data_IF_189363405254
#
_entry.id   IF_189363405254
#
_cell.length_a   1.000
_cell.length_b   1.000
_cell.length_c   1.000
_cell.angle_alpha   90.00
_cell.angle_beta   90.00
_cell.angle_gamma   90.00
#
_symmetry.space_group_name_H-M   'P 1'
#
loop_
_entity.id
_entity.type
_entity.pdbx_description
1 polymer ?
#
# COMPACT_ATOMS: atom_id res chain seq x y z
N UNK A 1 -9.10 -1.04 -1.47
CA UNK A 1 -9.01 0.61 -1.18
C UNK A 1 -8.35 0.57 -0.29
N UNK A 2 -6.71 1.21 -0.03
CA UNK A 2 -6.27 1.97 0.78
C UNK A 2 -6.84 3.63 1.39
N UNK A 3 -6.97 3.93 2.68
CA UNK A 3 -7.03 4.89 3.36
C UNK A 3 -5.78 5.02 3.96
N UNK A 4 -5.01 6.16 2.69
CA UNK A 4 -3.68 6.37 3.14
C UNK A 4 -3.67 8.11 3.65
N UNK A 5 -3.03 7.88 5.12
CA UNK A 5 -3.23 9.25 5.70
C UNK A 5 -1.44 9.84 5.38
N UNK A 6 -1.61 11.32 5.09
CA UNK A 6 -0.09 11.80 4.60
C UNK A 6 -0.64 13.61 4.97
N UNK A 7 -0.14 14.02 6.09
CA UNK A 7 0.29 15.22 7.14
C UNK A 7 0.96 15.98 6.23
N UNK A 8 2.11 15.59 5.76
CA UNK A 8 2.87 16.78 5.00
C UNK A 8 2.54 16.88 3.50
N UNK A 9 1.62 16.13 2.92
CA UNK A 9 1.06 16.69 1.63
C UNK A 9 -0.43 15.86 1.56
N UNK A 10 -0.99 16.84 2.08
CA UNK A 10 -2.73 16.66 2.48
C UNK A 10 -3.33 16.35 0.88
N UNK A 11 -2.88 16.76 0.26
CA UNK A 11 -3.58 16.18 -1.30
C UNK A 11 -3.74 14.71 -1.42
N UNK A 12 -2.12 14.14 -1.06
CA UNK A 12 -1.99 12.52 -1.06
C UNK A 12 -3.56 11.80 -0.09
N UNK A 13 -3.89 12.69 0.93
CA UNK A 13 -4.65 12.35 1.84
C UNK A 13 -5.87 11.88 1.16
N UNK A 14 -6.59 10.27 1.87
CA UNK A 14 -7.59 10.35 1.47
C UNK A 14 -7.72 8.32 1.22
N UNK A 15 -8.76 7.99 0.49
CA UNK A 15 -9.13 6.23 -0.12
C UNK A 15 -8.95 6.70 -1.31
N UNK A 16 -8.19 5.51 -1.73
CA UNK A 16 -7.56 5.21 -3.07
C UNK A 16 -8.10 3.77 -3.79
N UNK A 17 -8.47 3.57 -4.37
CA UNK A 17 -8.74 2.43 -5.10
C UNK A 17 -7.64 2.03 -6.10
N UNK A 18 -6.94 0.73 -6.03
CA UNK A 18 -6.17 -0.13 -6.26
C UNK A 18 -7.20 -1.45 -7.30
N UNK A 19 -7.02 -1.28 -8.09
CA UNK A 19 -7.33 -2.00 -9.31
C UNK A 19 -6.06 -2.82 -10.55
N UNK A 20 -6.30 -3.81 -10.85
CA UNK A 20 -5.30 -4.67 -12.09
C UNK A 20 -6.65 -5.13 -12.90
N UNK A 21 -6.64 -4.67 -14.26
CA UNK A 21 -7.16 -4.82 -15.26
C UNK A 21 -6.04 -5.17 -16.53
N UNK A 22 -6.11 -6.48 -16.87
CA UNK A 22 -5.15 -7.15 -18.01
C UNK A 22 -3.68 -6.96 -17.61
N UNK A 23 -3.42 -7.00 -16.08
CA UNK A 23 -1.75 -7.02 -15.60
C UNK A 23 -1.65 -5.20 -15.98
N UNK A 24 -2.94 -4.39 -16.43
CA UNK A 24 -2.29 -3.40 -16.37
C UNK A 24 -3.03 -2.19 -14.97
N UNK A 25 -2.45 -1.87 -13.68
CA UNK A 25 -2.71 -1.17 -12.60
C UNK A 25 -3.62 0.37 -12.95
N UNK A 26 -4.85 0.45 -11.87
CA UNK A 26 -5.19 1.53 -12.16
C UNK A 26 -5.35 1.73 -10.68
N UNK A 27 -5.25 3.07 -10.49
CA UNK A 27 -5.49 4.18 -8.88
C UNK A 27 -6.15 5.19 -9.28
N UNK A 28 -7.70 5.11 -8.61
CA UNK A 28 -8.39 6.51 -8.59
C UNK A 28 -8.90 6.60 -7.23
N UNK A 29 -9.15 8.01 -6.50
CA UNK A 29 -9.72 8.26 -5.23
C UNK A 29 -11.51 7.58 -5.23
N UNK A 30 -11.71 7.28 -4.82
CA UNK A 30 -12.75 6.17 -4.07
C UNK A 30 -13.48 7.04 -2.76
N UNK A 31 -14.84 7.28 -2.80
CA UNK A 31 -15.37 6.88 -1.41
C UNK A 31 -15.56 5.58 -0.74
N UNK A 32 -15.57 4.69 -1.23
CA UNK A 32 -15.84 3.13 -1.00
C UNK A 32 -15.04 3.17 0.55
N UNK A 33 -15.73 2.03 1.30
CA UNK A 33 -15.17 1.46 2.65
C UNK A 33 -13.47 1.02 2.63
N UNK A 34 -12.61 1.49 3.31
CA UNK A 34 -11.13 0.92 3.09
C UNK A 34 -11.25 -0.44 3.59
N UNK A 35 -10.40 -1.10 2.77
CA UNK A 35 -9.99 -2.66 2.99
C UNK A 35 -8.59 -2.60 4.34
N UNK A 36 -7.79 -1.66 4.14
CA UNK A 36 -6.44 -1.18 4.98
C UNK A 36 -6.54 0.14 5.04
N UNK A 37 -6.00 0.47 6.41
CA UNK A 37 -5.49 2.07 6.45
C UNK A 37 -4.06 2.00 6.71
N UNK A 38 -2.99 3.00 6.71
CA UNK A 38 -2.09 3.37 6.87
C UNK A 38 -1.63 4.63 6.16
N UNK A 39 -0.21 5.22 6.90
CA UNK A 39 0.70 6.51 6.49
C UNK A 39 0.96 5.68 5.37
N UNK A 40 1.25 7.02 4.61
CA UNK A 40 1.83 7.41 3.41
C UNK A 40 3.73 6.50 3.24
N UNK A 41 4.26 6.48 4.26
CA UNK A 41 5.36 6.08 4.22
C UNK A 41 5.52 4.50 4.74
N UNK A 42 4.31 3.94 4.55
CA UNK A 42 4.23 2.42 5.17
C UNK A 42 3.70 1.98 3.34
N UNK A 43 2.69 2.86 3.07
CA UNK A 43 2.98 2.93 1.27
C UNK A 43 4.31 2.68 0.69
N UNK A 44 5.10 3.74 1.22
CA UNK A 44 6.59 4.25 0.62
C UNK A 44 7.52 2.92 0.46
N UNK A 45 7.45 2.12 2.12
CA UNK A 45 8.13 1.14 2.21
C UNK A 45 7.79 -0.23 1.70
N UNK A 46 6.61 -0.33 1.47
CA UNK A 46 6.03 -1.37 0.63
C UNK A 46 6.06 -1.24 -0.93
N UNK A 47 6.31 -0.59 -1.59
CA UNK A 47 5.81 -0.18 -2.51
C UNK A 47 7.18 -0.52 -3.60
N UNK A 48 8.52 -0.92 -3.41
CA UNK A 48 9.27 -2.25 -3.96
C UNK A 48 9.02 -3.43 -3.98
N UNK A 49 8.23 -3.60 -2.84
CA UNK A 49 8.07 -5.27 -2.52
C UNK A 49 9.05 -5.70 -1.49
N UNK A 50 10.02 -4.44 -1.10
CA UNK A 50 10.80 -4.62 -0.16
C UNK A 50 10.50 -5.25 1.38
N UNK A 51 9.28 -4.62 1.73
CA UNK A 51 8.80 -5.30 2.77
C UNK A 51 7.41 -5.58 2.41
N UNK A 52 5.94 -6.18 3.06
CA UNK A 52 5.35 -6.55 3.47
C UNK A 52 4.32 -5.69 3.71
N UNK A 53 2.92 -5.41 3.48
CA UNK A 53 1.80 -5.02 4.19
C UNK A 53 1.55 -6.00 5.48
N UNK A 54 1.86 -7.34 5.64
CA UNK A 54 1.79 -8.14 6.57
C UNK A 54 2.90 -8.06 7.57
N UNK A 55 3.90 -7.53 7.00
CA UNK A 55 5.34 -7.80 7.84
C UNK A 55 4.78 -5.83 8.60
N UNK A 56 4.03 -4.97 8.30
CA UNK A 56 3.89 -3.62 8.63
C UNK A 56 2.48 -3.99 9.36
N UNK A 57 1.38 -4.86 9.30
CA UNK A 57 0.75 -4.75 10.25
C UNK A 57 0.49 -5.33 11.32
N UNK A 58 1.79 -6.51 11.33
CA UNK A 58 2.39 -7.10 12.10
C UNK A 58 3.46 -6.00 13.58
N UNK A 59 3.82 -5.04 12.74
CA UNK A 59 4.38 -3.97 13.40
C UNK A 59 3.94 -3.18 14.36
N UNK A 60 1.98 -3.39 13.91
CA UNK A 60 0.93 -2.09 13.84
C UNK A 60 1.68 -0.68 13.26
N UNK A 61 1.80 -1.03 12.24
CA UNK A 61 1.77 0.42 11.18
C UNK A 61 0.70 0.13 10.16
N UNK A 62 -0.02 -0.51 9.79
CA UNK A 62 -1.06 -0.82 8.51
C UNK A 62 -2.25 -1.56 9.62
N UNK A 63 -3.45 -0.73 9.32
CA UNK A 63 -4.86 -1.63 10.01
C UNK A 63 -5.42 -1.90 9.19
N UNK A 64 -5.70 -3.33 9.36
CA UNK A 64 -6.87 -4.30 8.36
C UNK A 64 -8.31 -3.66 9.00
N UNK A 65 -8.55 -3.41 8.19
CA UNK A 65 -10.47 -2.46 8.20
C UNK A 65 -11.79 -3.23 7.57
N UNK A 66 -11.02 -4.32 6.64
CA UNK A 66 -11.49 -5.74 5.85
C UNK A 66 -10.68 -6.88 5.65
N UNK A 67 -11.92 -8.02 6.20
CA UNK A 67 -11.07 -9.35 5.89
C UNK A 67 -10.42 -9.92 5.05
N UNK A 68 -9.17 -10.01 5.12
CA UNK A 68 -7.97 -10.62 4.19
C UNK A 68 -7.85 -8.91 3.33
N UNK A 69 -7.85 -7.85 3.89
CA UNK A 69 -7.00 -6.83 3.21
C UNK A 69 -5.80 -6.38 3.06
N UNK A 70 -5.39 -6.73 4.38
CA UNK A 70 -3.66 -6.82 3.94
C UNK A 70 -3.13 -7.62 3.18
N UNK A 71 -3.98 -9.20 3.00
CA UNK A 71 -3.57 -9.93 1.90
C UNK A 71 -3.53 -9.94 0.55
N UNK A 72 -4.75 -8.96 0.53
CA UNK A 72 -4.59 -8.84 -0.77
C UNK A 72 -3.53 -7.40 -1.27
N UNK A 73 -3.61 -5.97 -0.38
CA UNK A 73 -2.71 -5.55 -0.50
C UNK A 73 -1.10 -6.31 -0.53
N UNK A 74 -0.87 -7.09 -0.44
CA UNK A 74 0.31 -8.14 -0.37
C UNK A 74 0.78 -8.66 -1.62
N UNK A 75 -0.54 -9.01 -2.43
CA UNK A 75 -0.91 -9.37 -3.94
C UNK A 75 -0.32 -8.36 -4.75
N UNK A 76 -0.88 -7.13 -4.47
CA UNK A 76 -0.30 -6.20 -5.69
C UNK A 76 0.58 -5.88 -5.47
N UNK A 77 1.38 -5.83 -4.17
CA UNK A 77 2.77 -5.07 -4.56
C UNK A 77 3.74 -5.91 -4.07
N UNK A 78 3.67 -7.36 -4.31
CA UNK A 78 4.57 -8.18 -4.25
C UNK A 78 5.61 -8.54 -5.47
N UNK A 79 6.74 -8.28 -5.34
CA UNK A 79 7.98 -8.44 -6.31
C UNK A 79 8.58 -9.63 -6.04
N UNK A 80 9.21 -10.70 -7.17
CA UNK A 80 9.74 -11.68 -7.18
C UNK A 80 11.26 -11.47 -6.64
N UNK A 81 11.44 -10.36 -6.83
CA UNK A 81 13.10 -10.07 -6.01
C UNK A 81 13.00 -8.87 -5.69
N UNK A 82 14.18 -9.06 -4.32
CA UNK A 82 14.18 -8.04 -3.60
C UNK A 82 14.65 -6.65 -4.52
N UNK A 83 14.15 -5.60 -3.64
CA UNK A 83 14.72 -4.35 -4.09
C UNK A 83 16.35 -4.81 -4.06
N UNK A 84 17.30 -3.94 -4.30
CA UNK A 84 18.18 -3.43 -4.22
C UNK A 84 18.49 -1.98 -4.83
N UNK A 85 19.76 -1.00 -4.33
CA UNK A 85 20.22 0.21 -4.42
C UNK A 85 21.95 -0.28 -4.63
N UNK A 86 22.16 -0.04 -5.94
CA UNK A 86 23.32 -0.56 -6.90
C UNK A 86 24.68 0.73 -5.90
N UNK A 87 24.45 1.78 -6.22
CA UNK A 87 25.51 2.67 -5.92
C UNK A 87 24.82 3.46 -4.66
N UNK A 88 25.77 4.36 -3.40
CA UNK A 88 25.81 5.81 -2.74
C UNK A 88 25.40 6.88 -3.94
N UNK A 89 24.61 7.63 -3.14
CA UNK A 89 24.01 9.17 -4.27
C UNK A 89 25.06 10.32 -4.07
#
# INVERSE_FOLDING_TARGET
>A
VLQVADEFCPWNDGRWSLTVEDGVPYVEPTADAPDIACDVADVAAAYLGGFSFTHLAAAARVSEQAPGGVERADALFRTDRAPWCPRPF
#
